data_IF_785785170044
#
_entry.id   IF_785785170044
#
_cell.length_a   1.000
_cell.length_b   1.000
_cell.length_c   1.000
_cell.angle_alpha   90.00
_cell.angle_beta   90.00
_cell.angle_gamma   90.00
#
_symmetry.space_group_name_H-M   'P 1'
#
loop_
_entity.id
_entity.type
_entity.pdbx_description
1 polymer ?
#
# COMPACT_ATOMS: atom_id res chain seq x y z
N UNK A 1 40.96 -1.84 -53.04
CA UNK A 1 41.36 -1.59 -51.73
C UNK A 1 40.87 -2.90 -50.74
N UNK A 2 41.47 -3.27 -50.10
CA UNK A 2 41.34 -4.20 -48.57
C UNK A 2 40.02 -3.59 -47.70
N UNK A 3 38.98 -3.86 -47.88
CA UNK A 3 38.06 -3.38 -47.21
C UNK A 3 38.57 -3.50 -45.39
N UNK A 4 38.54 -2.37 -44.85
CA UNK A 4 38.55 -2.58 -43.29
C UNK A 4 37.76 -0.95 -42.75
N UNK A 5 37.08 -2.22 -41.29
CA UNK A 5 35.97 -1.32 -41.02
C UNK A 5 37.00 0.06 -40.35
N UNK A 6 36.36 0.95 -40.03
CA UNK A 6 36.66 2.12 -39.28
C UNK A 6 36.28 2.00 -37.77
N UNK A 7 37.00 2.41 -37.04
CA UNK A 7 37.25 1.79 -35.63
C UNK A 7 37.38 3.06 -34.92
N UNK A 8 38.05 4.56 -35.00
CA UNK A 8 38.65 5.59 -34.59
C UNK A 8 38.07 6.74 -35.18
N UNK A 9 38.24 7.92 -34.63
CA UNK A 9 38.30 9.28 -35.15
C UNK A 9 38.90 9.93 -35.85
N UNK A 10 40.28 9.41 -36.08
CA UNK A 10 41.22 9.45 -36.72
C UNK A 10 40.61 8.87 -38.35
N UNK A 11 40.56 7.59 -38.20
CA UNK A 11 39.97 6.78 -39.42
C UNK A 11 38.80 7.02 -40.07
N UNK A 12 37.95 8.01 -39.57
CA UNK A 12 36.17 8.22 -39.86
C UNK A 12 36.94 10.12 -40.75
N UNK A 13 37.72 10.60 -39.69
CA UNK A 13 37.93 11.87 -40.51
C UNK A 13 38.79 11.53 -41.88
N UNK A 14 39.42 10.69 -41.75
CA UNK A 14 40.46 10.14 -43.08
C UNK A 14 39.50 10.19 -43.72
N UNK A 15 38.61 8.92 -43.98
CA UNK A 15 37.58 8.45 -44.93
C UNK A 15 36.79 9.62 -45.01
N UNK A 16 36.34 10.60 -44.70
CA UNK A 16 35.22 11.36 -44.64
C UNK A 16 36.45 12.42 -46.08
N UNK A 17 37.31 12.81 -45.72
CA UNK A 17 38.31 13.65 -46.52
C UNK A 17 38.59 12.79 -47.75
N UNK A 18 38.69 11.65 -47.66
CA UNK A 18 38.58 10.58 -49.25
C UNK A 18 37.36 10.40 -49.98
N UNK A 19 36.78 10.68 -48.96
CA UNK A 19 34.79 10.18 -49.65
C UNK A 19 34.61 11.48 -50.44
N UNK A 20 35.01 13.08 -50.43
CA UNK A 20 35.40 14.32 -50.64
C UNK A 20 36.39 14.48 -51.67
N UNK A 21 36.93 14.08 -51.94
CA UNK A 21 38.17 13.89 -52.91
C UNK A 21 37.75 12.65 -54.11
N UNK A 22 36.81 11.77 -53.41
CA UNK A 22 36.12 10.86 -54.76
C UNK A 22 34.89 11.94 -55.25
N UNK A 23 34.05 12.23 -54.46
CA UNK A 23 32.57 12.84 -55.00
C UNK A 23 33.45 14.37 -55.87
N UNK A 24 34.42 15.11 -55.57
CA UNK A 24 35.26 16.00 -56.27
C UNK A 24 35.78 15.30 -57.59
N UNK A 25 35.97 14.46 -57.83
CA UNK A 25 36.45 13.76 -59.01
C UNK A 25 35.71 13.09 -60.05
N UNK A 26 33.85 13.42 -59.47
CA UNK A 26 33.00 12.82 -60.34
C UNK A 26 33.58 11.29 -60.89
N UNK A 27 33.71 10.27 -60.25
CA UNK A 27 34.01 9.18 -60.69
C UNK A 27 33.15 8.49 -62.11
N UNK A 28 33.22 8.20 -63.00
CA UNK A 28 32.23 7.31 -63.83
C UNK A 28 31.90 5.91 -63.07
N UNK A 29 30.42 5.81 -62.99
CA UNK A 29 29.56 4.95 -62.78
C UNK A 29 30.38 3.21 -62.83
N UNK A 30 30.72 2.43 -62.29
CA UNK A 30 31.02 1.34 -62.55
C UNK A 30 32.63 0.92 -62.43
N UNK A 31 33.21 2.43 -61.85
CA UNK A 31 34.80 2.34 -62.08
C UNK A 31 35.18 2.05 -60.34
N UNK A 32 36.50 1.57 -60.46
CA UNK A 32 37.02 1.13 -59.41
C UNK A 32 36.86 2.31 -58.13
N UNK A 33 36.96 3.33 -58.61
CA UNK A 33 36.98 4.79 -57.68
C UNK A 33 35.12 5.08 -57.79
N UNK A 34 33.94 4.69 -58.31
CA UNK A 34 32.97 4.72 -57.80
C UNK A 34 32.55 3.91 -56.67
N UNK A 35 33.18 2.46 -56.73
CA UNK A 35 32.64 1.09 -56.41
C UNK A 35 33.58 1.90 -54.51
N UNK A 36 34.88 2.51 -54.73
CA UNK A 36 35.20 2.66 -53.37
C UNK A 36 34.20 3.93 -52.83
N UNK A 37 34.13 4.59 -53.88
CA UNK A 37 33.49 5.88 -53.28
C UNK A 37 31.68 5.07 -52.07
N UNK A 38 31.21 4.42 -52.90
CA UNK A 38 30.42 3.39 -52.83
C UNK A 38 30.13 2.82 -51.30
N UNK A 39 31.71 2.33 -51.17
CA UNK A 39 31.92 1.49 -49.80
C UNK A 39 32.02 2.08 -48.92
N UNK A 40 32.74 3.86 -49.05
CA UNK A 40 33.16 4.43 -47.96
C UNK A 40 31.87 5.35 -47.37
N UNK A 41 31.30 6.01 -48.37
CA UNK A 41 29.87 6.22 -48.01
C UNK A 41 29.48 5.18 -46.90
N UNK A 42 29.10 3.65 -47.25
CA UNK A 42 28.68 2.47 -46.24
C UNK A 42 28.71 2.74 -44.94
N UNK A 43 30.81 2.71 -45.33
CA UNK A 43 31.51 2.33 -43.96
C UNK A 43 31.45 3.61 -43.00
N UNK A 44 31.08 4.93 -43.47
CA UNK A 44 31.37 6.20 -42.52
C UNK A 44 29.58 5.82 -42.16
N UNK A 45 28.76 5.43 -42.63
CA UNK A 45 27.49 5.09 -41.99
C UNK A 45 27.44 4.41 -40.61
N UNK A 46 27.80 3.31 -41.14
CA UNK A 46 28.12 2.11 -40.21
C UNK A 46 28.92 2.92 -39.29
N UNK A 47 30.04 3.00 -39.34
CA UNK A 47 30.48 3.35 -37.85
C UNK A 47 29.84 5.19 -36.91
N UNK A 48 29.02 5.85 -37.92
CA UNK A 48 28.50 6.81 -37.51
C UNK A 48 27.13 6.35 -36.52
N UNK A 49 26.54 5.89 -36.90
CA UNK A 49 25.31 4.93 -36.76
C UNK A 49 25.71 4.18 -35.58
N UNK A 50 27.12 3.50 -35.19
CA UNK A 50 27.38 3.15 -33.71
C UNK A 50 28.45 4.21 -32.86
N UNK A 51 28.51 5.18 -33.18
CA UNK A 51 29.20 5.93 -32.58
C UNK A 51 28.22 7.41 -32.15
N UNK A 52 27.29 7.92 -32.89
CA UNK A 52 26.53 8.92 -32.42
C UNK A 52 24.90 8.55 -32.50
N UNK A 53 25.03 8.23 -31.24
CA UNK A 53 23.71 7.73 -30.41
C UNK A 53 22.68 9.01 -30.87
N UNK A 54 22.00 9.41 -31.76
CA UNK A 54 20.99 10.38 -31.55
C UNK A 54 20.39 10.31 -30.46
N UNK A 55 20.57 11.56 -29.27
CA UNK A 55 20.23 11.44 -28.10
C UNK A 55 18.66 11.12 -27.98
N UNK A 56 18.12 10.12 -27.56
CA UNK A 56 16.58 10.69 -27.25
C UNK A 56 16.24 11.90 -26.61
N UNK A 57 15.46 12.69 -27.19
CA UNK A 57 15.21 13.88 -27.22
C UNK A 57 14.12 13.95 -25.44
N UNK A 58 14.88 14.88 -24.72
CA UNK A 58 14.40 14.96 -23.12
C UNK A 58 12.79 15.36 -23.58
N UNK A 59 12.20 14.54 -22.58
CA UNK A 59 10.68 15.20 -22.54
C UNK A 59 10.47 16.62 -22.51
N UNK A 60 11.34 17.70 -21.84
CA UNK A 60 11.43 18.94 -22.57
C UNK A 60 11.38 19.80 -23.68
N UNK A 61 12.56 18.79 -24.58
CA UNK A 61 12.36 19.02 -25.94
C UNK A 61 11.53 18.78 -27.04
N UNK A 62 10.89 17.08 -26.52
CA UNK A 62 9.40 16.56 -27.10
C UNK A 62 8.33 17.22 -26.43
N UNK A 63 8.43 18.09 -25.89
CA UNK A 63 6.84 18.79 -25.42
C UNK A 63 7.53 20.39 -26.15
N UNK A 64 8.64 20.76 -26.62
CA UNK A 64 8.49 22.11 -27.28
C UNK A 64 8.67 21.89 -28.91
N UNK A 65 9.10 20.81 -29.08
CA UNK A 65 8.86 20.59 -30.14
C UNK A 65 7.09 20.21 -30.67
N UNK A 66 6.40 19.52 -29.99
CA UNK A 66 5.04 19.14 -29.92
C UNK A 66 4.37 20.99 -29.82
N UNK A 67 4.95 21.99 -29.31
CA UNK A 67 4.30 23.09 -29.44
C UNK A 67 4.57 24.20 -30.38
N UNK A 68 5.85 23.83 -31.05
CA UNK A 68 6.32 24.02 -32.61
C UNK A 68 5.48 23.87 -33.81
N UNK A 69 5.44 22.58 -33.65
CA UNK A 69 4.13 21.65 -34.77
C UNK A 69 3.41 22.36 -34.47
N UNK A 70 2.28 22.71 -33.39
CA UNK A 70 0.98 23.10 -33.44
C UNK A 70 1.17 24.67 -33.24
N UNK A 71 2.17 25.75 -33.54
CA UNK A 71 2.22 26.87 -32.91
C UNK A 71 1.42 27.37 -31.81
N UNK A 72 1.95 26.18 -30.76
CA UNK A 72 1.19 26.43 -29.18
C UNK A 72 2.61 26.84 -28.53
N UNK A 73 1.48 28.36 -27.57
CA UNK A 73 2.29 28.76 -26.84
C UNK A 73 2.60 28.66 -25.26
N UNK A 74 3.46 28.94 -24.42
CA UNK A 74 3.43 28.27 -22.83
C UNK A 74 2.11 28.36 -22.11
N UNK A 75 1.32 29.47 -22.50
CA UNK A 75 -0.07 29.89 -21.73
C UNK A 75 -0.91 28.79 -22.29
N UNK A 76 -0.67 27.92 -23.57
CA UNK A 76 -1.19 26.70 -23.71
C UNK A 76 -1.28 25.44 -23.29
N UNK A 77 -0.12 25.16 -22.84
CA UNK A 77 0.28 24.07 -22.21
C UNK A 77 -0.48 24.36 -20.85
N UNK A 78 -1.01 25.36 -19.74
CA UNK A 78 -1.93 26.02 -18.76
C UNK A 78 -3.34 24.47 -18.30
N UNK A 79 -3.45 24.64 -19.62
CA UNK A 79 -4.76 23.34 -19.53
C UNK A 79 -4.53 22.43 -18.92
N UNK A 80 -3.15 21.64 -19.22
CA UNK A 80 -2.58 20.32 -19.23
C UNK A 80 -1.56 20.16 -17.82
N UNK A 81 -0.51 21.34 -17.70
CA UNK A 81 0.46 21.13 -17.10
C UNK A 81 -0.09 21.76 -15.73
N UNK A 82 -0.81 22.90 -15.39
CA UNK A 82 -1.27 23.83 -14.69
C UNK A 82 -0.95 25.05 -14.39
N UNK A 83 -0.65 25.97 -13.33
CA UNK A 83 0.24 27.10 -14.04
C UNK A 83 0.86 27.50 -13.95
N UNK A 84 1.25 28.88 -14.63
CA UNK A 84 2.12 29.53 -15.70
C UNK A 84 3.77 29.73 -15.07
N UNK A 85 3.50 29.12 -13.91
CA UNK A 85 4.45 29.29 -13.08
C UNK A 85 5.66 27.98 -13.12
N UNK A 86 4.51 27.11 -13.05
CA UNK A 86 5.16 25.71 -13.10
C UNK A 86 5.16 24.84 -14.85
N UNK A 87 4.80 25.42 -15.77
CA UNK A 87 4.75 25.68 -17.23
C UNK A 87 6.49 26.01 -17.04
N UNK A 88 6.46 27.10 -17.13
CA UNK A 88 8.16 28.00 -17.35
C UNK A 88 9.19 27.27 -16.23
N UNK A 89 8.86 26.84 -14.89
CA UNK A 89 9.81 25.72 -14.67
C UNK A 89 9.97 24.28 -14.84
N UNK A 90 9.11 23.50 -15.80
CA UNK A 90 9.30 22.17 -16.45
C UNK A 90 10.13 22.74 -17.93
N UNK A 91 9.48 23.63 -18.50
CA UNK A 91 10.24 23.72 -19.82
C UNK A 91 11.57 24.52 -19.57
N UNK A 92 12.28 25.04 -18.21
CA UNK A 92 13.44 24.86 -18.27
C UNK A 92 14.31 23.86 -17.86
N UNK A 93 13.53 22.87 -17.24
CA UNK A 93 14.21 21.38 -16.57
C UNK A 93 14.15 21.97 -15.13
N UNK A 94 13.90 22.89 -14.24
CA UNK A 94 14.34 23.11 -12.83
C UNK A 94 13.63 22.62 -12.23
N UNK A 95 12.16 21.82 -12.97
CA UNK A 95 10.91 20.80 -12.51
C UNK A 95 10.92 19.81 -13.41
N UNK A 96 10.38 18.29 -12.94
CA UNK A 96 10.45 17.09 -13.58
C UNK A 96 8.73 17.03 -13.80
N UNK A 97 8.35 16.19 -14.78
CA UNK A 97 6.89 16.01 -15.22
C UNK A 97 6.24 15.51 -13.91
N UNK A 98 5.23 15.64 -13.60
CA UNK A 98 4.46 14.24 -12.77
C UNK A 98 3.37 13.46 -13.35
N UNK A 99 3.09 12.47 -13.18
CA UNK A 99 2.51 11.19 -13.82
C UNK A 99 1.42 12.25 -14.64
N UNK A 100 0.65 12.99 -13.54
CA UNK A 100 -0.80 13.25 -14.24
C UNK A 100 -0.24 14.07 -15.47
N UNK A 101 0.87 15.02 -15.32
CA UNK A 101 1.30 16.19 -16.35
C UNK A 101 1.47 14.93 -17.59
N UNK A 102 2.66 13.76 -17.44
CA UNK A 102 2.60 12.90 -18.77
C UNK A 102 1.51 12.64 -19.31
N UNK A 103 0.25 12.18 -18.33
CA UNK A 103 -1.30 11.44 -18.92
C UNK A 103 -1.57 12.58 -19.90
N UNK A 104 -1.87 14.09 -19.46
CA UNK A 104 -2.44 15.08 -19.69
C UNK A 104 -1.88 15.47 -21.65
N UNK A 105 -0.35 15.66 -21.04
CA UNK A 105 0.89 15.64 -22.37
C UNK A 105 0.22 14.72 -23.32
N UNK A 106 0.43 13.31 -23.08
CA UNK A 106 -0.16 12.03 -23.78
C UNK A 106 -1.10 12.40 -24.29
N UNK A 107 -2.40 12.46 -23.55
CA UNK A 107 -3.66 12.06 -24.27
C UNK A 107 -4.39 13.91 -24.92
N UNK A 108 -4.12 14.67 -24.32
CA UNK A 108 -4.24 16.55 -24.62
C UNK A 108 -3.53 16.84 -25.94
N UNK A 109 -2.32 16.31 -26.01
CA UNK A 109 -1.44 17.10 -26.77
C UNK A 109 -0.75 15.91 -27.58
N UNK A 110 -1.18 14.88 -27.84
CA UNK A 110 -0.67 13.74 -28.45
C UNK A 110 1.21 13.56 -28.53
N UNK A 111 1.53 13.55 -27.55
CA UNK A 111 3.03 13.55 -27.28
C UNK A 111 3.15 12.27 -26.71
N UNK A 112 3.88 11.14 -27.96
CA UNK A 112 4.22 10.04 -27.58
C UNK A 112 4.93 9.64 -25.99
N UNK A 113 4.30 8.82 -25.16
CA UNK A 113 4.54 8.68 -24.14
C UNK A 113 6.52 8.10 -24.12
N UNK A 114 6.86 7.41 -24.83
CA UNK A 114 8.84 7.02 -24.91
C UNK A 114 9.13 8.43 -25.24
N UNK A 115 8.69 9.15 -25.63
CA UNK A 115 9.49 10.94 -25.56
C UNK A 115 9.31 11.62 -23.95
N UNK A 116 8.03 11.55 -23.15
CA UNK A 116 7.71 11.78 -22.15
C UNK A 116 8.83 11.15 -20.93
N UNK A 117 8.84 9.78 -20.86
CA UNK A 117 9.37 8.75 -19.73
C UNK A 117 10.70 8.38 -20.26
N UNK A 118 11.67 8.54 -19.10
CA UNK A 118 12.87 8.40 -19.21
C UNK A 118 13.01 6.42 -18.85
N UNK A 119 13.00 6.07 -19.81
CA UNK A 119 12.83 4.28 -20.09
C UNK A 119 12.10 3.77 -21.12
N UNK A 120 12.24 2.50 -21.03
CA UNK A 120 11.52 1.51 -21.87
C UNK A 120 9.94 1.42 -21.12
N UNK A 121 9.23 2.60 -20.67
CA UNK A 121 7.82 2.14 -20.33
C UNK A 121 7.15 2.17 -21.36
N UNK A 122 6.53 0.93 -21.65
CA UNK A 122 5.32 0.14 -23.01
C UNK A 122 4.03 0.97 -22.16
N UNK A 123 3.85 1.08 -21.12
CA UNK A 123 2.57 1.62 -20.10
C UNK A 123 2.57 2.27 -19.07
N UNK A 124 1.57 3.26 -19.27
CA UNK A 124 1.41 4.14 -17.81
C UNK A 124 0.87 3.13 -16.70
N UNK A 125 1.93 3.72 -15.46
CA UNK A 125 0.21 2.98 -14.61
C UNK A 125 -1.06 3.23 -14.40
N UNK A 126 -1.82 2.71 -13.92
CA UNK A 126 -2.99 2.85 -13.57
C UNK A 126 -3.88 4.21 -13.11
N UNK A 127 -4.83 5.29 -13.21
CA UNK A 127 -4.98 6.65 -12.83
C UNK A 127 -5.39 5.72 -11.43
N UNK A 128 -4.57 7.01 -10.57
CA UNK A 128 -5.08 6.93 -9.04
C UNK A 128 -5.64 8.91 -9.04
N UNK A 129 -6.92 9.18 -8.68
CA UNK A 129 -7.45 10.13 -7.95
C UNK A 129 -6.90 10.09 -6.48
N UNK A 130 -5.68 11.08 -6.25
CA UNK A 130 -5.48 11.24 -4.50
C UNK A 130 -6.51 11.96 -4.16
N UNK A 131 -7.21 12.63 -4.79
CA UNK A 131 -8.08 13.02 -4.12
C UNK A 131 -9.22 12.19 -2.97
N UNK A 132 -9.04 11.20 -3.73
CA UNK A 132 -10.03 10.27 -2.92
C UNK A 132 -9.52 9.79 -1.80
N UNK A 133 -8.04 9.74 -1.60
CA UNK A 133 -7.22 9.18 -0.26
C UNK A 133 -6.80 10.28 0.83
N UNK A 134 -6.80 10.02 1.93
CA UNK A 134 -6.46 10.64 3.32
C UNK A 134 -5.25 11.23 2.92
N UNK A 135 -4.40 11.33 1.81
CA UNK A 135 -2.98 11.59 1.99
C UNK A 135 -1.96 12.51 2.61
N UNK A 136 -2.84 13.25 2.97
CA UNK A 136 -2.16 14.29 4.30
C UNK A 136 -1.91 13.41 6.03
N UNK A 137 -3.12 12.64 5.91
CA UNK A 137 -3.40 11.93 7.12
C UNK A 137 -1.87 10.54 6.71
N UNK A 138 -2.03 9.95 5.75
CA UNK A 138 -1.59 9.05 5.14
C UNK A 138 0.35 9.96 5.44
N UNK A 139 0.52 10.52 4.75
CA UNK A 139 1.90 11.20 5.23
C UNK A 139 2.25 11.85 6.79
N UNK A 140 1.51 12.34 7.18
CA UNK A 140 1.82 12.41 8.75
C UNK A 140 2.30 11.29 9.81
N UNK A 141 1.34 10.42 9.23
CA UNK A 141 1.80 8.83 9.77
C UNK A 141 3.21 8.40 9.30
N UNK A 142 3.73 8.81 8.00
CA UNK A 142 4.78 8.27 7.80
C UNK A 142 4.11 6.71 6.84
N UNK A 143 3.33 6.91 5.81
CA UNK A 143 2.71 5.83 5.42
C UNK A 143 4.30 5.68 3.98
N UNK A 144 4.55 6.68 3.41
CA UNK A 144 5.52 7.33 2.25
C UNK A 144 6.91 7.10 3.12
N UNK A 145 7.70 5.90 2.41
CA UNK A 145 9.12 6.21 2.73
C UNK A 145 9.60 7.77 2.60
N UNK A 146 10.89 7.70 3.25
CA UNK A 146 11.44 8.95 2.98
C UNK A 146 11.96 9.22 1.73
N UNK A 147 11.96 8.92 0.72
CA UNK A 147 12.08 9.00 -0.82
C UNK A 147 11.54 10.63 -1.21
N UNK A 148 10.50 11.07 -0.85
CA UNK A 148 10.22 12.30 -1.38
C UNK A 148 10.56 13.27 -0.27
N UNK A 149 11.13 13.47 0.93
CA UNK A 149 11.20 14.21 1.72
C UNK A 149 10.34 14.99 2.69
N UNK A 150 10.18 15.81 3.53
CA UNK A 150 9.81 15.91 4.97
C UNK A 150 8.81 16.58 4.64
N UNK A 151 8.16 17.63 2.99
CA UNK A 151 7.56 18.59 3.00
C UNK A 151 6.17 18.36 2.34
N UNK A 152 5.05 18.76 3.06
CA UNK A 152 4.01 18.78 2.53
C UNK A 152 3.60 18.78 0.92
N UNK A 153 4.02 20.24 0.76
CA UNK A 153 3.86 20.98 -0.53
C UNK A 153 4.45 20.06 -1.70
N UNK A 154 5.74 19.10 -1.47
CA UNK A 154 6.37 18.32 -2.53
C UNK A 154 4.96 17.30 -2.65
N UNK A 155 5.21 16.19 -1.43
CA UNK A 155 4.31 15.22 -0.78
C UNK A 155 2.72 15.31 -2.42
N UNK A 156 2.18 16.59 -1.69
CA UNK A 156 0.80 16.81 -2.58
C UNK A 156 1.21 17.46 -4.26
N UNK A 157 2.09 17.35 -4.52
CA UNK A 157 2.36 17.77 -5.90
C UNK A 157 2.33 16.27 -6.48
N UNK A 158 3.68 15.34 -5.65
CA UNK A 158 3.21 14.19 -6.13
C UNK A 158 2.68 12.97 -5.62
N UNK A 159 1.44 12.68 -5.02
CA UNK A 159 0.77 12.01 -4.31
C UNK A 159 0.13 10.90 -5.17
N UNK A 160 -0.24 10.99 -6.73
CA UNK A 160 0.10 9.79 -7.81
C UNK A 160 0.97 8.97 -7.72
N UNK A 161 2.10 9.43 -7.83
CA UNK A 161 3.39 8.80 -7.69
C UNK A 161 3.75 8.03 -6.43
N UNK A 162 3.07 8.82 -5.23
CA UNK A 162 3.33 8.04 -4.12
C UNK A 162 2.60 7.10 -3.59
N UNK A 163 1.41 7.16 -4.06
CA UNK A 163 0.19 6.38 -4.32
C UNK A 163 0.82 4.76 -4.70
N UNK A 164 1.27 5.32 -6.15
CA UNK A 164 1.78 3.92 -6.75
C UNK A 164 2.36 3.11 -6.06
N UNK A 165 3.77 3.97 -5.52
CA UNK A 165 5.14 3.83 -5.03
C UNK A 165 4.84 3.12 -3.84
N UNK A 166 3.63 3.55 -3.04
CA UNK A 166 2.86 2.56 -1.63
C UNK A 166 2.28 1.99 -1.74
N UNK A 167 1.51 1.85 -3.29
CA UNK A 167 0.25 0.02 -2.93
C UNK A 167 1.69 -0.98 -3.85
N UNK A 168 2.12 -0.77 -4.62
CA UNK A 168 3.47 -1.33 -5.63
C UNK A 168 2.53 -2.48 -6.59
N UNK A 169 1.19 -1.95 -7.18
CA UNK A 169 1.00 -2.50 -7.90
C UNK A 169 -0.84 -3.23 -7.33
N UNK A 170 -0.98 -3.09 -5.73
CA UNK A 170 -2.18 -3.56 -5.28
C UNK A 170 -3.07 -2.48 -5.04
N UNK A 171 -3.30 -1.63 -5.89
CA UNK A 171 -4.44 -0.47 -6.23
C UNK A 171 -5.28 -1.05 -6.37
N UNK A 172 -6.16 -2.21 -7.39
CA UNK A 172 -7.03 -3.02 -7.12
C UNK A 172 -6.96 -4.19 -6.61
N UNK A 173 -5.93 -5.02 -5.84
CA UNK A 173 -5.97 -5.96 -5.43
C UNK A 173 -7.34 -6.17 -4.22
N UNK A 174 -8.00 -7.35 -4.65
CA UNK A 174 -8.84 -7.72 -3.52
C UNK A 174 -8.43 -8.27 -2.13
N UNK A 175 -8.17 -7.24 -1.01
CA UNK A 175 -7.45 -7.59 -0.11
C UNK A 175 -8.34 -8.82 0.71
N UNK A 176 -7.92 -10.05 0.87
CA UNK A 176 -8.77 -11.39 1.60
C UNK A 176 -8.77 -10.35 3.21
N UNK A 177 -9.70 -9.93 3.36
CA UNK A 177 -9.71 -9.12 4.66
C UNK A 177 -11.23 -9.46 5.52
N UNK A 178 -11.57 -10.12 6.96
CA UNK A 178 -12.34 -9.12 7.06
C UNK A 178 -12.22 -8.32 8.09
N UNK A 179 -13.29 -7.63 8.08
CA UNK A 179 -13.49 -6.09 8.90
C UNK A 179 -14.22 -5.95 10.48
N UNK A 180 -14.10 -5.97 11.30
CA UNK A 180 -15.18 -5.47 12.50
C UNK A 180 -14.95 -3.68 12.30
N UNK A 181 -16.49 -3.48 11.80
CA UNK A 181 -16.56 -1.86 12.36
C UNK A 181 -17.95 -1.43 13.19
N UNK A 182 -17.54 -0.90 13.91
CA UNK A 182 -19.00 -0.22 14.73
C UNK A 182 -19.40 0.97 13.98
N UNK A 183 -20.01 0.62 13.47
CA UNK A 183 -20.94 2.13 12.83
C UNK A 183 -22.36 2.53 13.72
N UNK A 184 -22.41 4.06 13.28
CA UNK A 184 -24.16 4.38 13.83
C UNK A 184 -25.20 4.21 12.28
N UNK A 185 -26.06 3.75 12.01
CA UNK A 185 -26.33 3.68 11.03
C UNK A 185 -26.69 4.64 9.67
N UNK A 186 -26.01 5.85 9.69
CA UNK A 186 -25.72 6.66 8.94
C UNK A 186 -24.39 7.14 8.09
N UNK A 187 -23.08 6.57 8.64
CA UNK A 187 -21.96 7.29 7.80
C UNK A 187 -21.89 5.80 6.80
N UNK A 188 -21.33 6.46 5.62
CA UNK A 188 -20.98 5.75 4.84
C UNK A 188 -19.08 5.54 5.03
N UNK A 189 -18.66 4.04 4.85
CA UNK A 189 -17.27 3.91 5.26
C UNK A 189 -16.72 4.23 3.66
N UNK A 190 -15.46 4.93 4.35
CA UNK A 190 -14.23 5.31 3.02
C UNK A 190 -13.78 4.32 2.87
N UNK A 191 -14.39 3.97 1.58
CA UNK A 191 -13.18 2.59 1.29
C UNK A 191 -11.76 2.61 0.63
N UNK A 192 -11.82 3.68 0.01
CA UNK A 192 -10.12 4.00 -0.13
C UNK A 192 -9.16 4.81 0.98
N UNK A 193 -9.66 5.27 1.84
CA UNK A 193 -8.86 5.21 2.98
C UNK A 193 -8.79 4.07 4.05
N UNK A 194 -10.21 3.00 3.96
CA UNK A 194 -9.95 1.53 4.24
C UNK A 194 -9.12 0.73 3.70
N UNK A 195 -8.90 1.01 2.26
CA UNK A 195 -7.81 -0.08 1.21
C UNK A 195 -6.34 0.98 1.80
N UNK A 196 -6.22 1.72 1.89
CA UNK A 196 -4.83 2.57 1.93
C UNK A 196 -4.37 1.95 3.72
N UNK A 197 -5.36 1.93 4.48
CA UNK A 197 -4.97 1.34 5.89
C UNK A 197 -4.50 -0.12 6.18
N UNK A 198 -5.69 -1.12 4.71
CA UNK A 198 -5.06 -2.69 4.66
C UNK A 198 -3.71 -2.74 4.11
N UNK A 199 -3.41 -1.91 2.75
CA UNK A 199 -2.29 -1.81 2.60
C UNK A 199 -0.93 -1.93 3.84
N UNK A 200 -0.91 -0.57 4.48
CA UNK A 200 -0.19 -0.17 5.37
C UNK A 200 -0.06 -1.43 6.38
N UNK A 201 -1.10 -2.19 6.86
CA UNK A 201 -0.85 -3.07 7.73
C UNK A 201 -0.57 -4.40 7.42
N UNK A 202 -0.38 -4.55 5.92
CA UNK A 202 0.28 -5.88 5.27
C UNK A 202 1.41 -5.27 5.19
N UNK A 203 2.39 -4.23 4.78
CA UNK A 203 3.38 -3.91 4.34
C UNK A 203 4.18 -3.60 6.10
N UNK A 204 3.57 -3.55 6.92
CA UNK A 204 4.34 -3.37 8.27
C UNK A 204 4.48 -5.28 8.89
N UNK A 205 3.08 -6.16 8.20
CA UNK A 205 2.88 -7.26 8.54
C UNK A 205 4.25 -8.15 7.60
N UNK A 206 4.54 -7.73 6.68
CA UNK A 206 5.81 -8.56 5.62
C UNK A 206 7.05 -8.32 6.45
N UNK A 207 7.09 -7.40 7.30
CA UNK A 207 8.70 -7.13 7.73
C UNK A 207 8.57 -7.64 8.93
N UNK A 208 7.81 -8.65 9.48
CA UNK A 208 7.49 -9.44 10.28
C UNK A 208 8.96 -10.95 10.03
N UNK A 209 9.27 -11.20 10.80
CA UNK A 209 10.00 -12.52 10.72
C UNK A 209 9.14 -14.06 11.71
N UNK A 210 8.15 -14.62 10.92
CA UNK A 210 7.14 -15.65 11.29
C UNK A 210 7.63 -17.22 11.35
N UNK A 211 7.36 -17.95 12.27
CA UNK A 211 7.77 -19.24 11.45
C UNK A 211 6.43 -19.64 10.65
N UNK A 212 6.33 -20.82 10.03
CA UNK A 212 5.38 -21.41 9.24
C UNK A 212 3.94 -21.28 9.93
N UNK A 213 3.33 -20.74 9.67
CA UNK A 213 1.54 -20.94 9.88
C UNK A 213 1.34 -22.55 10.13
N UNK A 214 0.45 -22.43 11.31
CA UNK A 214 0.17 -24.19 11.22
C UNK A 214 -1.30 -23.93 12.21
N UNK A 215 -2.35 -24.29 11.37
CA UNK A 215 -3.68 -24.06 12.11
C UNK A 215 -4.01 -24.69 13.08
N UNK A 216 -3.15 -26.36 13.00
CA UNK A 216 -3.71 -26.98 13.95
C UNK A 216 -2.64 -27.04 15.30
N UNK A 217 -1.91 -26.28 15.27
CA UNK A 217 -1.03 -25.84 16.44
C UNK A 217 -2.37 -24.60 17.41
N UNK A 218 -3.54 -23.95 16.65
CA UNK A 218 -4.03 -23.18 17.33
C UNK A 218 -5.42 -24.03 17.63
N UNK A 219 -5.06 -24.72 18.39
CA UNK A 219 -6.43 -25.71 19.34
C UNK A 219 -6.63 -25.27 20.49
N UNK A 220 -7.80 -25.61 21.13
CA UNK A 220 -8.58 -25.18 22.65
C UNK A 220 -7.34 -24.76 23.94
N UNK A 221 -6.12 -25.69 23.78
CA UNK A 221 -5.39 -25.11 24.98
C UNK A 221 -4.58 -24.30 24.08
N UNK A 222 -4.19 -23.80 23.49
CA UNK A 222 -3.66 -22.82 22.68
C UNK A 222 -4.46 -21.27 22.82
N UNK A 223 -5.72 -21.65 22.77
CA UNK A 223 -6.66 -20.39 23.52
C UNK A 223 -6.89 -20.60 24.55
N UNK A 224 -7.16 -21.05 25.47
CA UNK A 224 -7.23 -21.35 26.91
C UNK A 224 -5.86 -20.19 27.56
N UNK A 225 -4.51 -20.53 26.52
CA UNK A 225 -3.08 -20.12 27.29
C UNK A 225 -3.56 -18.24 26.77
N UNK A 226 -3.60 -17.86 25.96
CA UNK A 226 -4.23 -16.92 25.71
C UNK A 226 -4.98 -16.25 26.22
N UNK A 227 -6.39 -16.74 26.62
CA UNK A 227 -7.19 -16.04 27.91
C UNK A 227 -6.70 -15.28 29.08
N UNK A 228 -5.72 -16.66 29.36
CA UNK A 228 -5.27 -16.50 30.95
C UNK A 228 -4.49 -15.36 30.84
N UNK A 229 -3.50 -14.90 29.89
CA UNK A 229 -2.36 -13.86 29.50
C UNK A 229 -3.10 -12.39 29.91
N UNK A 230 -5.26 -12.47 29.86
CA UNK A 230 -5.40 -11.24 30.00
C UNK A 230 -4.94 -10.69 31.30
N UNK A 231 -4.83 -11.27 32.77
CA UNK A 231 -4.66 -10.81 33.78
C UNK A 231 -3.16 -10.07 34.19
N UNK A 232 -2.10 -10.17 33.16
CA UNK A 232 -1.19 -10.09 33.10
C UNK A 232 -1.30 -8.29 32.70
N UNK A 233 -0.46 -6.97 33.60
CA UNK A 233 -0.55 -6.14 32.64
C UNK A 233 0.09 -5.70 31.44
N UNK A 234 1.25 -6.55 30.99
CA UNK A 234 1.66 -6.66 30.09
C UNK A 234 1.14 -8.26 29.01
N UNK A 235 -0.23 -8.30 29.05
CA UNK A 235 -0.75 -9.38 28.48
C UNK A 235 -0.82 -9.39 26.62
N UNK A 236 -1.43 -7.68 26.67
CA UNK A 236 -1.59 -7.23 25.24
C UNK A 236 -0.09 -7.46 24.90
N UNK A 237 0.67 -7.58 25.35
CA UNK A 237 2.44 -7.54 24.61
C UNK A 237 2.85 -9.21 24.45
N UNK A 238 2.45 -9.82 25.49
CA UNK A 238 2.58 -11.32 25.46
C UNK A 238 1.96 -12.11 24.50
N UNK A 239 0.42 -11.78 24.33
CA UNK A 239 -0.41 -11.86 23.20
C UNK A 239 0.33 -12.19 21.54
N UNK A 240 0.84 -10.99 21.51
CA UNK A 240 1.34 -10.42 20.65
C UNK A 240 2.47 -11.15 20.01
N UNK A 241 3.42 -11.55 21.56
CA UNK A 241 4.22 -12.44 20.91
C UNK A 241 3.95 -14.12 20.96
N UNK A 242 3.16 -14.20 21.77
CA UNK A 242 2.60 -15.44 21.60
C UNK A 242 2.20 -16.08 20.01
N UNK A 243 0.94 -14.94 19.68
CA UNK A 243 0.24 -15.30 17.94
C UNK A 243 1.23 -15.42 16.93
N UNK A 244 2.25 -14.29 17.10
CA UNK A 244 3.77 -14.32 16.37
C UNK A 244 4.90 -15.76 16.26
N UNK A 245 4.60 -16.33 17.66
CA UNK A 245 5.53 -17.95 17.96
C UNK A 245 4.47 -18.98 16.77
N UNK A 246 3.16 -18.40 16.90
CA UNK A 246 2.20 -19.38 16.46
C UNK A 246 1.99 -19.01 14.59
N UNK A 247 2.89 -18.32 14.32
CA UNK A 247 3.00 -17.65 12.73
C UNK A 247 1.43 -17.13 12.09
N UNK A 248 1.32 -16.71 13.41
CA UNK A 248 0.30 -15.31 13.23
C UNK A 248 0.71 -13.86 13.37
N UNK A 249 0.82 -12.73 12.43
CA UNK A 249 1.05 -11.89 12.43
C UNK A 249 0.32 -10.72 12.93
N UNK A 250 0.50 -9.95 14.31
CA UNK A 250 -0.60 -9.38 15.20
C UNK A 250 0.13 -8.25 15.02
N UNK A 251 -0.86 -6.96 14.40
CA UNK A 251 -0.11 -5.46 13.81
C UNK A 251 -1.11 -4.35 14.48
N UNK A 252 -0.67 -3.49 15.54
CA UNK A 252 -1.53 -2.24 15.77
C UNK A 252 -1.04 -1.23 14.95
N UNK A 253 -2.35 -0.88 14.12
CA UNK A 253 -2.33 0.40 13.46
C UNK A 253 -3.76 1.19 13.48
N UNK A 254 -3.27 2.48 13.93
CA UNK A 254 -4.57 3.39 14.18
C UNK A 254 -5.53 3.55 13.03
N UNK A 255 -6.58 3.58 13.06
CA UNK A 255 -7.92 3.83 11.55
C UNK A 255 -7.67 5.11 10.96
N UNK A 256 -7.74 5.51 9.91
CA UNK A 256 -7.76 6.03 8.97
C UNK A 256 -8.86 6.74 9.39
N UNK A 257 -9.58 8.07 9.15
CA UNK A 257 -10.57 8.71 9.21
C UNK A 257 -11.57 8.55 8.81
N UNK A 258 -12.99 8.16 8.80
CA UNK A 258 -13.86 7.57 7.85
C UNK A 258 -13.85 6.15 7.70
N UNK A 259 -13.50 5.39 8.53
CA UNK A 259 -13.35 4.06 8.28
C UNK A 259 -13.96 3.33 9.55
N UNK A 260 -14.17 3.85 10.67
CA UNK A 260 -14.91 3.18 11.76
C UNK A 260 -14.58 2.02 12.04
N UNK A 261 -13.48 1.47 11.62
CA UNK A 261 -12.63 0.37 11.68
C UNK A 261 -11.66 0.09 13.30
N UNK A 262 -12.25 -1.16 14.07
CA UNK A 262 -11.79 -1.62 15.34
C UNK A 262 -10.59 -2.53 15.00
N UNK A 263 -10.92 -3.66 14.01
CA UNK A 263 -10.16 -4.69 13.72
C UNK A 263 -10.11 -5.64 13.02
N UNK A 264 -9.34 -5.75 12.10
CA UNK A 264 -9.57 -6.90 11.30
C UNK A 264 -8.63 -8.03 10.52
N UNK A 265 -8.91 -9.05 9.87
CA UNK A 265 -8.55 -10.39 9.68
C UNK A 265 -8.18 -10.27 8.50
N UNK A 266 -6.81 -10.92 7.99
CA UNK A 266 -6.86 -10.78 6.48
C UNK A 266 -5.30 -11.76 6.51
N UNK A 267 -5.51 -12.24 5.18
CA UNK A 267 -4.26 -12.98 4.48
C UNK A 267 -3.12 -12.08 3.86
N UNK A 268 -1.99 -12.40 4.48
CA UNK A 268 -1.00 -12.04 3.74
C UNK A 268 -0.30 -12.72 2.61
N UNK A 269 0.06 -11.77 1.69
CA UNK A 269 0.48 -12.79 0.35
C UNK A 269 1.39 -13.51 0.25
N UNK A 270 2.58 -13.86 1.49
CA UNK A 270 3.35 -14.26 1.84
C UNK A 270 3.22 -15.65 2.50
N UNK A 271 1.83 -16.04 2.62
CA UNK A 271 1.32 -17.17 3.43
C UNK A 271 0.88 -17.23 4.73
N UNK A 272 0.83 -16.23 5.27
CA UNK A 272 0.51 -16.42 6.73
C UNK A 272 -0.97 -15.50 7.20
N UNK A 273 -1.73 -15.57 7.87
CA UNK A 273 -2.68 -14.68 8.82
C UNK A 273 -2.21 -13.33 9.41
N UNK A 274 -2.86 -12.69 9.25
CA UNK A 274 -2.68 -11.25 10.11
C UNK A 274 -3.87 -10.86 10.50
N UNK A 275 -3.89 -10.46 12.09
CA UNK A 275 -4.45 -9.88 12.80
C UNK A 275 -4.20 -8.44 12.88
N UNK A 276 -4.88 -7.30 12.51
CA UNK A 276 -4.88 -5.86 12.86
C UNK A 276 -5.62 -5.43 14.01
N UNK A 277 -5.74 -4.49 14.86
CA UNK A 277 -5.99 -3.87 15.99
C UNK A 277 -5.87 -2.17 15.85
N UNK A 278 -6.75 -1.16 15.66
CA UNK A 278 -6.97 0.43 15.72
C UNK A 278 -6.85 0.37 16.83
N UNK A 279 -6.86 -0.18 17.46
CA UNK A 279 -7.24 0.70 19.25
C UNK A 279 -7.76 1.52 19.31
N UNK A 280 -8.95 1.85 18.67
CA UNK A 280 -9.66 3.29 18.12
C UNK A 280 -10.70 3.52 19.75
N UNK A 281 -10.60 2.27 20.24
CA UNK A 281 -11.58 2.70 21.69
C UNK A 281 -9.91 1.54 22.49
N UNK A 282 -9.26 2.88 23.45
CA UNK A 282 -8.42 2.43 23.93
C UNK A 282 -9.03 1.92 25.35
N UNK A 283 -9.19 0.66 25.77
CA UNK A 283 -9.56 -0.23 26.79
C UNK A 283 -9.36 -1.51 26.70
N UNK A 284 -8.88 -2.42 27.58
CA UNK A 284 -8.75 -3.76 27.90
C UNK A 284 -10.07 -4.50 27.30
N UNK A 285 -11.22 -4.44 27.91
CA UNK A 285 -12.21 -4.86 27.51
C UNK A 285 -12.47 -4.98 26.12
N UNK A 286 -12.46 -4.16 25.43
CA UNK A 286 -12.30 -3.76 23.73
C UNK A 286 -11.34 -4.59 22.60
N UNK A 287 -10.04 -4.16 23.88
CA UNK A 287 -8.64 -4.99 23.43
C UNK A 287 -8.54 -6.77 23.24
N UNK A 288 -9.44 -7.30 23.89
CA UNK A 288 -9.73 -8.72 24.19
C UNK A 288 -10.49 -9.39 23.56
N UNK A 289 -11.68 -8.30 23.05
CA UNK A 289 -12.97 -8.69 22.81
C UNK A 289 -12.53 -8.30 21.03
N UNK A 290 -11.80 -7.42 20.67
CA UNK A 290 -11.65 -7.29 19.09
C UNK A 290 -10.90 -8.58 18.75
N UNK A 291 -9.35 -8.47 19.59
CA UNK A 291 -8.69 -9.61 19.37
C UNK A 291 -8.92 -11.17 19.06
N UNK A 292 -9.84 -11.53 19.96
CA UNK A 292 -10.22 -13.08 19.80
C UNK A 292 -11.59 -12.95 18.83
N UNK A 293 -12.41 -11.88 18.34
CA UNK A 293 -12.93 -11.79 17.17
C UNK A 293 -12.42 -12.27 16.23
N UNK A 294 -11.28 -10.83 15.68
CA UNK A 294 -10.16 -10.80 14.18
C UNK A 294 -9.60 -12.52 14.25
N UNK A 295 -9.14 -13.01 15.67
CA UNK A 295 -8.76 -14.76 15.74
C UNK A 295 -10.10 -15.64 15.50
N UNK A 296 -11.04 -14.97 15.93
CA UNK A 296 -12.47 -16.40 15.63
C UNK A 296 -12.28 -16.14 13.78
N UNK A 297 -12.34 -15.16 13.22
CA UNK A 297 -12.28 -15.34 11.88
C UNK A 297 -10.74 -15.67 11.19
N UNK A 298 -9.63 -15.68 11.96
CA UNK A 298 -8.36 -16.64 11.65
C UNK A 298 -8.52 -18.12 11.76
N UNK A 299 -9.54 -18.53 12.63
CA UNK A 299 -9.55 -19.45 12.83
C UNK A 299 -10.57 -20.65 11.92
N UNK A 300 -11.62 -19.30 11.57
CA UNK A 300 -13.39 -20.19 10.86
C UNK A 300 -13.24 -20.02 9.68
N UNK A 301 -12.77 -18.63 9.14
CA UNK A 301 -13.29 -17.66 8.19
C UNK A 301 -12.35 -17.28 7.41
N UNK A 302 -10.85 -17.84 7.52
CA UNK A 302 -10.02 -17.19 6.21
C UNK A 302 -9.54 -18.38 5.95
N UNK A 303 -9.60 -18.43 4.49
CA UNK A 303 -9.27 -19.93 3.69
C UNK A 303 -7.61 -19.87 4.01
N UNK A 304 -7.27 -21.18 4.56
CA UNK A 304 -5.86 -21.46 4.45
C UNK A 304 -5.09 -21.46 3.18
N UNK A 305 -5.80 -20.82 1.79
CA UNK A 305 -4.09 -20.88 0.61
C UNK A 305 -4.87 -19.58 0.21
N UNK A 306 -3.58 -19.01 -0.48
CA UNK A 306 -3.98 -17.86 -1.15
C UNK A 306 -4.57 -18.00 -2.22
N UNK A 307 -5.91 -17.14 -2.56
CA UNK A 307 -6.75 -17.58 -3.60
C UNK A 307 -8.31 -18.80 -2.76
N UNK A 308 -8.06 -19.06 -1.76
CA UNK A 308 -9.22 -19.79 -1.25
C UNK A 308 -10.21 -18.71 -0.50
N UNK A 309 -9.40 -17.59 0.13
CA UNK A 309 -9.99 -16.31 1.03
C UNK A 309 -10.23 -15.29 -0.09
N UNK A 310 -10.81 -15.80 -1.11
CA UNK A 310 -11.79 -14.42 -1.85
C UNK A 310 -12.90 -14.89 -1.02
N UNK A 311 -13.15 -14.47 0.13
CA UNK A 311 -14.72 -13.33 0.23
C UNK A 311 -14.79 -12.75 -0.97
N UNK A 312 -15.53 -13.82 -2.14
CA UNK A 312 -16.64 -13.35 -3.07
C UNK A 312 -17.52 -12.32 -2.74
N UNK A 313 -17.08 -10.80 -3.81
CA UNK A 313 -17.62 -10.32 -3.96
C UNK A 313 -19.72 -10.30 -3.86
N UNK A 314 -20.08 -11.89 -4.07
CA UNK A 314 -20.93 -12.39 -3.58
C UNK A 314 -21.40 -12.90 -2.84
N UNK A 315 -20.89 -12.59 -1.51
CA UNK A 315 -21.61 -13.17 -0.36
C UNK A 315 -22.58 -12.12 -0.14
N UNK A 316 -23.71 -13.02 0.22
CA UNK A 316 -25.00 -12.57 0.79
C UNK A 316 -25.05 -11.63 2.00
N UNK A 317 -25.86 -10.38 2.06
CA UNK A 317 -25.61 -9.68 3.43
C UNK A 317 -26.47 -11.38 4.86
N UNK A 318 -26.51 -12.31 4.49
CA UNK A 318 -27.02 -13.25 5.30
C UNK A 318 -26.06 -13.93 6.18
N UNK A 319 -25.08 -14.02 5.13
CA UNK A 319 -23.79 -15.20 5.12
C UNK A 319 -23.07 -14.06 6.06
N UNK A 320 -22.73 -12.77 5.41
CA UNK A 320 -21.78 -11.70 6.34
C UNK A 320 -22.07 -11.52 7.49
N UNK A 321 -23.68 -12.02 7.81
CA UNK A 321 -23.79 -11.93 9.05
C UNK A 321 -23.90 -13.01 10.52
N UNK A 322 -23.70 -14.06 9.73
CA UNK A 322 -23.23 -15.52 9.80
C UNK A 322 -22.20 -15.37 10.54
N UNK A 323 -21.27 -15.19 9.77
CA UNK A 323 -19.86 -15.36 9.84
C UNK A 323 -19.38 -14.30 11.08
N UNK A 324 -20.13 -12.87 10.80
CA UNK A 324 -19.33 -12.21 12.39
C UNK A 324 -19.92 -12.47 13.50
N UNK A 325 -21.33 -13.21 13.15
CA UNK A 325 -21.90 -13.93 14.90
C UNK A 325 -21.10 -15.28 15.41
N UNK A 326 -20.97 -15.64 14.19
CA UNK A 326 -19.52 -16.89 14.88
C UNK A 326 -18.46 -16.23 15.44
N UNK A 327 -17.50 -14.90 14.68
CA UNK A 327 -16.34 -14.39 15.66
C UNK A 327 -16.93 -13.74 16.92
N UNK A 328 -18.08 -13.26 17.07
CA UNK A 328 -18.53 -12.62 18.03
C UNK A 328 -19.00 -13.81 19.51
N UNK A 329 -19.24 -14.69 18.72
CA UNK A 329 -19.69 -16.11 20.16
C UNK A 329 -18.03 -16.65 20.18
N UNK A 330 -17.40 -17.11 18.97
CA UNK A 330 -16.09 -16.82 19.46
C UNK A 330 -15.36 -16.75 20.68
N UNK A 331 -15.68 -14.79 20.22
CA UNK A 331 -14.63 -14.07 21.25
C UNK A 331 -15.04 -14.02 22.65
N UNK A 332 -16.39 -14.06 23.21
CA UNK A 332 -17.47 -14.22 23.90
C UNK A 332 -17.38 -15.63 24.85
N UNK A 333 -17.04 -16.71 23.86
CA UNK A 333 -17.51 -17.77 24.61
C UNK A 333 -15.71 -18.60 24.99
N UNK A 334 -14.62 -18.08 24.33
CA UNK A 334 -13.23 -18.50 24.84
C UNK A 334 -12.76 -17.63 26.25
N UNK A 335 -13.50 -16.73 26.80
CA UNK A 335 -13.26 -16.48 27.89
C UNK A 335 -14.12 -16.59 28.84
N UNK A 336 -15.09 -16.55 28.45
CA UNK A 336 -16.74 -17.01 29.59
C UNK A 336 -17.41 -18.09 28.72
N UNK A 337 -17.66 -19.19 29.30
CA UNK A 337 -18.08 -20.21 28.55
C UNK A 337 -19.51 -20.44 28.86
N UNK A 338 -20.64 -20.64 27.85
CA UNK A 338 -22.29 -20.21 28.34
C UNK A 338 -22.52 -20.90 29.14
N UNK A 339 -22.56 -21.97 29.58
CA UNK A 339 -22.69 -22.31 31.34
C UNK A 339 -22.43 -21.45 32.31
N UNK A 340 -21.36 -20.70 32.10
CA UNK A 340 -20.82 -20.12 33.39
C UNK A 340 -20.95 -18.76 33.24
N UNK A 341 -21.49 -18.16 32.33
CA UNK A 341 -22.03 -17.06 31.62
C UNK A 341 -23.40 -16.53 32.44
N UNK A 342 -24.46 -17.99 32.65
CA UNK A 342 -25.35 -17.79 33.16
C UNK A 342 -25.60 -17.33 34.49
N UNK A 343 -24.49 -17.35 35.41
CA UNK A 343 -24.06 -17.28 36.51
C UNK A 343 -23.81 -16.33 36.56
N UNK A 344 -22.77 -15.11 35.65
CA UNK A 344 -22.40 -14.13 35.83
C UNK A 344 -23.23 -12.74 35.18
N UNK A 345 -24.17 -13.44 34.44
CA UNK A 345 -25.00 -11.97 33.62
C UNK A 345 -25.63 -11.29 34.47
N UNK A 346 -25.54 -11.67 35.86
CA UNK A 346 -26.75 -10.99 36.90
C UNK A 346 -25.82 -9.92 37.92
N UNK A 347 -24.07 -10.15 37.54
CA UNK A 347 -23.52 -9.92 38.42
C UNK A 347 -23.62 -8.17 38.68
N UNK A 348 -23.79 -7.24 39.67
CA UNK A 348 -23.79 -5.72 40.05
C UNK A 348 -22.94 -5.19 40.72
N UNK A 349 -21.90 -5.91 41.46
CA UNK A 349 -20.82 -5.26 42.28
C UNK A 349 -19.54 -5.43 41.52
N UNK A 350 -18.53 -4.38 41.98
CA UNK A 350 -17.37 -4.27 41.00
C UNK A 350 -16.77 -6.03 41.89
N UNK A 351 -16.93 -6.18 43.50
CA UNK A 351 -15.82 -6.76 44.09
C UNK A 351 -16.52 -8.28 43.51
N UNK A 352 -17.53 -8.57 43.15
CA UNK A 352 -18.00 -9.89 42.66
C UNK A 352 -17.45 -10.28 41.15
N UNK A 353 -17.92 -8.92 40.48
CA UNK A 353 -16.52 -9.11 39.20
C UNK A 353 -15.17 -9.56 39.42
N UNK A 354 -14.46 -9.13 40.64
CA UNK A 354 -13.04 -9.55 40.53
C UNK A 354 -13.11 -10.90 41.00
N UNK A 355 -14.05 -11.30 41.79
CA UNK A 355 -13.98 -12.70 42.63
C UNK A 355 -14.22 -13.34 41.30
N UNK A 356 -15.54 -13.24 40.48
CA UNK A 356 -15.63 -14.30 38.78
C UNK A 356 -14.39 -14.13 38.44
N UNK A 357 -13.53 -13.15 37.91
CA UNK A 357 -12.59 -13.17 36.87
C UNK A 357 -11.72 -13.90 37.60
N UNK A 358 -11.78 -13.64 39.09
CA UNK A 358 -10.34 -14.22 40.05
C UNK A 358 -10.29 -15.86 39.41
N UNK A 359 -11.49 -16.65 39.27
CA UNK A 359 -11.74 -18.07 39.45
C UNK A 359 -11.67 -18.59 38.19
N UNK A 360 -12.49 -17.72 37.25
CA UNK A 360 -12.26 -18.21 35.56
C UNK A 360 -10.57 -17.27 34.97
N UNK A 361 -9.65 -17.02 35.79
CA UNK A 361 -8.60 -16.83 35.37
C UNK A 361 -8.29 -15.40 34.34
N UNK A 362 -8.94 -14.84 34.15
CA UNK A 362 -9.55 -13.64 32.99
C UNK A 362 -9.39 -12.22 33.53
N UNK A 363 -8.93 -11.35 33.13
CA UNK A 363 -8.85 -9.64 33.42
C UNK A 363 -10.34 -9.83 34.07
N UNK A 364 -10.76 -8.30 34.87
CA UNK A 364 -12.47 -8.07 35.30
C UNK A 364 -12.79 -7.06 34.31
N UNK A 365 -12.03 -6.62 33.26
CA UNK A 365 -12.73 -5.80 31.86
C UNK A 365 -13.48 -6.49 31.32
N UNK A 366 -12.69 -7.93 31.05
CA UNK A 366 -13.59 -9.17 30.53
C UNK A 366 -15.23 -9.28 30.80
N UNK A 367 -15.55 -9.31 31.68
CA UNK A 367 -16.47 -9.85 32.13
C UNK A 367 -17.62 -8.00 32.06
N UNK A 368 -16.95 -6.95 32.75
CA UNK A 368 -17.36 -5.89 33.05
C UNK A 368 -17.95 -5.72 31.76
N UNK A 369 -17.24 -5.61 30.66
CA UNK A 369 -16.97 -5.36 29.44
C UNK A 369 -18.46 -6.01 28.69
N UNK A 370 -18.64 -7.36 29.06
CA UNK A 370 -19.68 -7.78 28.86
C UNK A 370 -21.12 -7.69 28.76
N UNK A 371 -20.93 -7.38 30.53
CA UNK A 371 -22.64 -7.22 31.25
C UNK A 371 -22.53 -5.60 30.71
N UNK A 372 -21.84 -4.73 30.37
CA UNK A 372 -22.24 -3.46 29.96
C UNK A 372 -22.87 -3.25 28.58
N UNK A 373 -22.10 -4.52 28.02
CA UNK A 373 -22.53 -4.56 26.37
C UNK A 373 -23.34 -5.10 26.20
N UNK A 374 -24.23 -6.41 27.11
CA UNK A 374 -25.38 -7.07 27.06
C UNK A 374 -26.92 -6.19 27.48
N UNK A 375 -25.93 -5.60 28.77
CA UNK A 375 -27.71 -4.59 29.01
C UNK A 375 -27.04 -3.03 28.33
N UNK A 376 -26.77 -3.02 27.13
CA UNK A 376 -26.84 -1.59 26.56
C UNK A 376 -26.70 -0.58 27.79
N UNK A 377 -25.84 -0.52 28.27
CA UNK A 377 -25.59 0.98 29.44
C UNK A 377 -24.25 0.95 29.51
N UNK A 378 -23.55 1.46 28.89
CA UNK A 378 -22.44 1.66 28.70
C UNK A 378 -21.57 2.49 30.40
N UNK A 379 -22.59 3.03 31.09
CA UNK A 379 -22.35 3.71 32.25
C UNK A 379 -21.33 2.43 33.53
N UNK A 380 -22.12 1.40 33.18
CA UNK A 380 -22.04 0.39 34.20
C UNK A 380 -20.28 0.08 34.08
N UNK A 381 -19.74 -0.31 35.27
CA UNK A 381 -18.14 -0.10 35.72
C UNK A 381 -17.32 0.08 34.57
N UNK A 382 -17.41 1.33 34.45
CA UNK A 382 -16.27 1.74 33.86
C UNK A 382 -15.25 2.09 34.54
N UNK A 383 -15.24 2.08 35.69
CA UNK A 383 -13.45 1.77 36.56
C UNK A 383 -12.53 0.31 36.51
N UNK A 384 -13.77 -0.40 35.75
CA UNK A 384 -13.38 -2.36 35.75
C UNK A 384 -13.09 -2.18 33.86
N UNK A 385 -13.33 -1.23 33.24
CA UNK A 385 -12.91 -2.08 31.64
C UNK A 385 -11.31 -1.32 31.39
N UNK A 386 -10.65 -0.67 32.03
CA UNK A 386 -9.23 -0.89 31.78
C UNK A 386 -9.05 0.57 30.88
N UNK A 387 -9.65 1.59 30.93
CA UNK A 387 -9.70 2.87 30.46
C UNK A 387 -8.24 3.21 30.09
N UNK A 388 -7.87 3.71 28.97
CA UNK A 388 -6.39 4.43 28.69
C UNK A 388 -5.39 3.20 28.86
N UNK A 389 -5.43 2.23 28.61
CA UNK A 389 -4.50 1.02 29.48
C UNK A 389 -3.59 0.59 28.15
N UNK A 390 -4.33 0.29 27.03
CA UNK A 390 -3.32 -0.52 25.83
C UNK A 390 -3.01 0.37 25.12
N UNK A 391 -3.01 1.16 24.28
CA UNK A 391 -1.98 2.01 23.08
C UNK A 391 -0.60 2.65 23.85
N UNK A 392 -0.40 2.66 25.24
CA UNK A 392 0.43 3.09 25.84
C UNK A 392 1.95 1.54 25.59
N UNK A 393 0.75 0.19 25.72
CA UNK A 393 1.43 -0.68 25.18
C UNK A 393 2.57 -0.53 24.34
N UNK A 394 2.03 -0.36 23.22
CA UNK A 394 2.59 -0.45 21.72
C UNK A 394 2.95 0.77 21.11
N UNK A 395 3.39 2.05 22.03
CA UNK A 395 4.47 3.19 21.86
C UNK A 395 3.03 3.81 20.64
N UNK A 396 1.80 3.46 20.83
CA UNK A 396 0.86 4.17 20.05
C UNK A 396 0.70 5.83 20.79
N UNK A 397 1.60 6.35 20.64
CA UNK A 397 1.46 8.14 21.16
C UNK A 397 0.37 8.79 20.75
N UNK A 398 -0.66 9.13 21.60
CA UNK A 398 -1.57 10.35 21.26
C UNK A 398 -0.29 11.64 20.62
N UNK A 399 -0.59 11.81 19.33
CA UNK A 399 -0.21 13.36 19.11
C UNK A 399 -0.96 14.40 19.36
#
# INVERSE_FOLDING_TARGET
MNPKLIKTSTQHLASLKRLEELMLADPKPGSPQADEMELLAFLLQDYERRKISIPAATPVEAIKFRMEQAGLKQQDLVAVIGSKARVSEILSGKRELTLAMVRGLYEGLGIPLASLVKGEVVELPPEIDPCKYPVKEMFLRGYFAAAFGSEWIKVKERAEELLHAFFGGRENDPICALNRQTTTKKNKVDLEALHAWRCRVLDMAGQLELPAYDPDAINDAFIQQLTVLSRLSNGPLLVQQQLREAGIAMITEEHLPGTHLDGAAMWHPKGFPVIALTLRHNRLDNFWFTLFHELGHVIKHLGSSPGEGFIDTDIDSASEKEIEREADQFALNSFIPPEIWHSLGSLHYADEIKLAAKRLAIHPAIIAGRLRREAGDYRKHRTLIGQNQVRELFAIHKK
#
